data_IF_127228607146
#
_entry.id   IF_127228607146
#
_cell.length_a   1.000
_cell.length_b   1.000
_cell.length_c   1.000
_cell.angle_alpha   90.00
_cell.angle_beta   90.00
_cell.angle_gamma   90.00
#
_symmetry.space_group_name_H-M   'P 1'
#
loop_
_entity.id
_entity.type
_entity.pdbx_description
1 polymer ?
#
# COMPACT_ATOMS: atom_id res chain seq x y z
N UNK A 1 -3.60 -9.50 -10.16
CA UNK A 1 -3.43 -8.17 -9.40
C UNK A 1 -3.45 -8.92 -7.99
N UNK A 2 -3.19 -7.65 -7.25
CA UNK A 2 -3.00 -7.26 -6.13
C UNK A 2 -3.88 -6.97 -5.06
N UNK A 3 -4.41 -7.40 -3.80
CA UNK A 3 -5.06 -7.30 -3.40
C UNK A 3 -4.71 -6.93 -1.19
N UNK A 4 -4.90 -5.99 -0.96
CA UNK A 4 -4.65 -6.02 0.71
C UNK A 4 -5.99 -6.25 1.44
N UNK A 5 -6.11 -7.29 1.57
CA UNK A 5 -7.27 -8.09 2.15
C UNK A 5 -7.15 -7.19 4.08
N UNK A 6 -6.74 -6.35 4.36
CA UNK A 6 -6.99 -5.53 5.42
C UNK A 6 -7.21 -4.38 5.27
N UNK A 7 -6.40 -3.77 4.30
CA UNK A 7 -6.63 -2.01 3.93
C UNK A 7 -7.29 -1.77 2.90
N UNK A 8 -7.46 -2.96 2.38
CA UNK A 8 -8.52 -2.77 0.53
C UNK A 8 -7.66 -2.19 -0.40
N UNK A 9 -6.64 -1.74 -0.18
CA UNK A 9 -5.47 -1.27 -1.32
C UNK A 9 -5.49 -2.57 -2.47
N UNK A 10 -5.24 -1.78 -3.68
CA UNK A 10 -4.93 -2.60 -4.80
C UNK A 10 -3.84 -2.32 -5.71
N UNK A 11 -3.66 -3.12 -6.50
CA UNK A 11 -2.54 -3.12 -8.02
C UNK A 11 -2.42 -4.18 -8.56
N UNK A 12 -1.49 -3.76 -9.82
CA UNK A 12 -1.24 -4.60 -10.92
C UNK A 12 0.12 -5.43 -10.26
N UNK A 13 0.59 -6.45 -10.65
CA UNK A 13 1.72 -7.02 -10.51
C UNK A 13 3.20 -6.32 -10.64
N UNK A 14 3.94 -6.33 -9.95
CA UNK A 14 5.21 -5.29 -10.54
C UNK A 14 4.97 -3.88 -10.38
N UNK A 15 4.25 -3.16 -10.14
CA UNK A 15 3.95 -1.83 -9.95
C UNK A 15 3.07 -1.11 -8.71
N UNK A 16 3.35 0.38 -8.46
CA UNK A 16 2.69 1.14 -7.29
C UNK A 16 1.30 0.80 -7.30
N UNK A 17 0.84 1.13 -6.30
CA UNK A 17 -0.26 1.17 -5.62
C UNK A 17 -1.12 1.73 -6.74
N UNK A 18 -2.35 1.06 -7.44
CA UNK A 18 -3.48 1.68 -8.10
C UNK A 18 -4.91 2.51 -7.34
N UNK A 19 -4.73 2.01 -6.31
CA UNK A 19 -6.49 2.34 -5.36
C UNK A 19 -6.76 1.36 -4.56
N UNK A 20 -7.96 1.93 -4.01
CA UNK A 20 -8.41 1.14 -2.33
C UNK A 20 -9.92 0.60 -3.20
N UNK A 21 -10.24 -0.58 -2.76
CA UNK A 21 -12.05 -0.83 -2.67
C UNK A 21 -12.06 -1.63 -1.07
N UNK A 22 -13.40 -1.74 -0.90
CA UNK A 22 -13.37 -2.30 0.53
C UNK A 22 -12.58 -3.60 0.71
N UNK A 23 -12.48 -3.69 2.08
CA UNK A 23 -11.42 -4.60 2.43
C UNK A 23 -12.07 -5.74 2.97
N UNK A 24 -11.28 -6.67 3.54
CA UNK A 24 -12.11 -7.90 3.76
C UNK A 24 -12.91 -8.83 2.60
N UNK A 25 -12.59 -8.33 1.19
CA UNK A 25 -13.46 -9.07 0.24
C UNK A 25 -13.01 -10.58 0.86
N UNK A 26 -14.29 -11.99 0.76
CA UNK A 26 -13.36 -13.18 1.24
C UNK A 26 -12.71 -13.76 -0.12
N UNK A 27 -13.50 -13.34 -1.45
CA UNK A 27 -12.89 -13.89 -3.05
C UNK A 27 -11.33 -13.36 -2.89
N UNK A 28 -11.12 -12.31 -2.70
CA UNK A 28 -9.65 -11.97 -2.79
C UNK A 28 -8.69 -12.15 -2.02
N UNK A 29 -8.75 -12.93 -0.83
CA UNK A 29 -8.62 -13.07 0.51
C UNK A 29 -6.85 -14.43 -0.03
N UNK A 30 -6.15 -14.11 -0.76
CA UNK A 30 -4.93 -15.08 -1.53
C UNK A 30 -3.97 -13.90 -0.71
N UNK A 31 -2.76 -15.52 -0.52
CA UNK A 31 -1.39 -15.17 -0.30
C UNK A 31 -0.95 -14.33 -0.82
N UNK A 32 -0.63 -12.74 -0.05
CA UNK A 32 0.60 -12.07 -0.83
C UNK A 32 1.82 -12.47 -1.21
N UNK A 33 2.03 -12.70 -2.28
CA UNK A 33 4.11 -12.46 -1.81
C UNK A 33 4.80 -11.35 -1.79
N UNK A 34 5.87 -11.28 -1.23
CA UNK A 34 6.29 -10.06 -0.54
C UNK A 34 6.33 -8.74 -1.69
N UNK A 35 7.48 -9.55 -2.61
CA UNK A 35 7.68 -8.63 -3.69
C UNK A 35 7.11 -8.06 -5.29
N UNK A 36 5.77 -8.56 -4.95
CA UNK A 36 4.82 -7.95 -6.06
C UNK A 36 4.55 -6.84 -6.45
N UNK A 37 5.46 -6.25 -5.65
CA UNK A 37 5.53 -4.35 -6.15
C UNK A 37 6.40 -4.28 -7.12
N UNK A 38 7.66 -4.92 -7.35
CA UNK A 38 9.21 -4.50 -7.74
C UNK A 38 9.19 -3.74 -7.17
N UNK A 39 9.25 -3.77 -6.17
CA UNK A 39 10.09 -3.04 -4.45
C UNK A 39 11.18 -3.48 -4.49
N UNK A 40 12.69 -3.04 -4.08
CA UNK A 40 13.83 -2.95 -3.71
C UNK A 40 14.04 -2.15 -2.68
N UNK A 41 13.03 -1.81 -1.81
CA UNK A 41 13.44 -0.71 -0.34
C UNK A 41 13.32 -1.62 0.70
N UNK A 42 13.02 -2.98 0.40
CA UNK A 42 13.49 -3.44 2.00
C UNK A 42 12.26 -3.08 3.11
N UNK A 43 11.21 -2.09 2.43
CA UNK A 43 9.95 -1.74 3.19
C UNK A 43 8.73 -2.41 3.12
N UNK A 44 8.57 -2.90 3.89
CA UNK A 44 7.42 -3.36 3.87
C UNK A 44 6.02 -2.82 4.54
N UNK A 45 4.85 -2.60 3.93
CA UNK A 45 3.66 -2.42 4.23
C UNK A 45 2.58 -4.03 4.36
N UNK A 46 1.96 -4.13 5.82
CA UNK A 46 1.02 -5.16 5.56
C UNK A 46 1.63 -7.00 5.09
N UNK A 47 2.89 -6.49 4.67
CA UNK A 47 4.15 -8.02 4.29
C UNK A 47 4.10 -8.01 2.58
N UNK A 48 3.80 -6.65 2.11
CA UNK A 48 4.03 -5.90 0.71
C UNK A 48 5.27 -5.14 1.19
N UNK A 49 6.01 -5.69 -0.13
CA UNK A 49 7.52 -4.70 0.08
C UNK A 49 6.72 -3.13 -0.71
N UNK A 50 7.21 -1.98 -0.54
CA UNK A 50 7.07 -0.58 -1.17
C UNK A 50 7.32 -0.75 -2.49
N UNK A 51 6.83 0.05 -3.43
CA UNK A 51 7.46 0.23 -4.64
C UNK A 51 8.21 1.47 -4.45
N UNK A 52 9.39 2.13 -4.76
CA UNK A 52 10.36 3.53 -5.08
C UNK A 52 9.82 4.50 -5.24
N UNK A 53 8.69 4.75 -5.61
CA UNK A 53 7.81 5.83 -5.97
C UNK A 53 6.75 6.12 -4.39
N UNK A 54 5.97 4.92 -4.17
CA UNK A 54 5.56 4.84 -3.14
C UNK A 54 6.19 5.29 -2.05
N UNK A 55 7.63 4.38 -1.91
CA UNK A 55 8.44 4.65 -0.76
C UNK A 55 8.37 6.18 -0.29
N UNK A 56 9.44 6.43 -1.67
CA UNK A 56 9.66 8.42 -1.51
C UNK A 56 8.61 8.96 -0.91
N UNK A 57 7.25 8.82 -1.45
CA UNK A 57 6.14 9.96 -1.05
C UNK A 57 5.83 9.60 0.03
N UNK A 58 6.13 8.49 0.71
CA UNK A 58 5.95 8.25 2.36
C UNK A 58 7.18 8.70 3.18
N UNK A 59 8.31 8.15 2.72
CA UNK A 59 9.71 9.10 3.46
C UNK A 59 9.68 10.56 3.58
N UNK A 60 9.36 11.01 2.30
CA UNK A 60 8.77 12.35 2.55
C UNK A 60 7.21 13.49 3.08
N UNK A 61 7.08 12.15 4.06
CA UNK A 61 5.46 12.34 5.23
C UNK A 61 5.99 11.84 6.26
N UNK A 62 7.00 11.86 6.56
CA UNK A 62 7.92 11.22 7.95
C UNK A 62 8.31 9.51 8.62
N UNK A 63 8.08 8.95 7.17
CA UNK A 63 8.51 7.31 7.22
C UNK A 63 9.72 7.24 7.57
N UNK A 64 10.20 6.44 8.00
CA UNK A 64 11.66 6.11 8.55
C UNK A 64 12.08 5.34 7.43
N UNK A 65 12.81 5.61 6.65
CA UNK A 65 13.66 4.87 5.68
C UNK A 65 14.74 4.05 6.04
N UNK A 66 14.78 3.81 7.50
CA UNK A 66 15.78 2.36 7.76
C UNK A 66 15.14 1.35 7.25
N UNK A 67 16.44 0.39 6.56
CA UNK A 67 15.67 -0.87 5.83
C UNK A 67 15.37 -1.84 6.93
N UNK A 68 13.83 -2.85 6.02
CA UNK A 68 14.43 -4.14 6.95
C UNK A 68 12.74 -3.91 7.38
N UNK A 69 12.41 -2.03 7.78
CA UNK A 69 10.66 -2.12 8.78
C UNK A 69 9.79 -2.79 7.80
N UNK A 70 9.06 -2.92 8.38
CA UNK A 70 7.65 -3.51 8.44
C UNK A 70 7.05 -2.32 8.68
N UNK A 71 5.16 -2.39 8.36
CA UNK A 71 4.43 -1.36 8.80
C UNK A 71 3.17 -2.00 8.52
N UNK A 72 2.09 -1.97 9.51
CA UNK A 72 1.11 -2.56 9.28
C UNK A 72 0.04 -1.18 8.95
N UNK A 73 -0.93 -1.30 7.79
CA UNK A 73 -2.01 -0.45 7.68
C UNK A 73 -3.28 -1.01 7.94
N UNK A 74 -4.39 -0.22 8.65
CA UNK A 74 -5.47 -0.41 9.12
C UNK A 74 -6.48 0.32 8.00
N UNK A 75 -7.65 -0.34 7.75
CA UNK A 75 -9.00 0.22 7.66
C UNK A 75 -9.11 1.52 7.66
N UNK A 76 -8.73 1.31 8.80
CA UNK A 76 -8.71 3.32 9.12
C UNK A 76 -7.97 4.74 8.38
N UNK A 77 -6.85 3.74 7.67
CA UNK A 77 -5.80 4.61 7.31
C UNK A 77 -4.36 5.04 8.35
N UNK A 78 -4.84 4.28 9.49
CA UNK A 78 -3.86 4.40 11.03
C UNK A 78 -2.31 3.71 10.37
N UNK A 79 -1.59 4.18 10.71
CA UNK A 79 -0.08 3.34 10.04
C UNK A 79 0.44 2.42 11.20
N UNK A 80 1.05 1.82 11.78
CA UNK A 80 1.79 1.27 12.93
C UNK A 80 3.16 0.70 12.30
N UNK A 81 4.31 0.78 13.27
CA UNK A 81 5.59 0.07 12.89
C UNK A 81 5.38 -1.04 13.60
N UNK A 82 5.46 -2.47 12.81
CA UNK A 82 5.24 -3.99 12.95
C UNK A 82 5.68 -4.02 14.44
N UNK A 83 7.14 -3.69 14.50
CA UNK A 83 8.02 -4.20 15.32
C UNK A 83 7.98 -3.25 16.59
N UNK A 84 7.48 -1.83 16.94
CA UNK A 84 7.34 -1.40 18.40
C UNK A 84 5.71 -1.49 18.39
N UNK A 85 4.90 -1.37 16.95
CA UNK A 85 3.23 -1.03 18.02
C UNK A 85 2.59 0.43 17.62
N UNK A 86 3.90 0.95 17.48
CA UNK A 86 3.80 2.88 17.74
C UNK A 86 3.20 2.89 16.50
N UNK A 87 2.33 3.79 17.12
CA UNK A 87 1.04 4.28 15.91
C UNK A 87 2.17 6.00 15.04
N UNK A 88 2.18 5.35 13.56
CA UNK A 88 3.24 6.83 13.31
C UNK A 88 1.75 7.60 12.20
N UNK A 89 1.73 9.41 13.52
CA UNK A 89 0.92 10.35 13.23
C UNK A 89 1.70 10.72 11.84
N UNK A 90 0.72 11.54 11.00
CA UNK A 90 1.67 12.71 10.01
C UNK A 90 2.03 12.17 8.81
N UNK A 91 1.46 10.83 8.51
CA UNK A 91 1.74 10.08 7.01
C UNK A 91 0.43 10.35 6.53
N UNK A 92 -0.18 11.40 6.63
CA UNK A 92 -1.64 11.95 5.53
C UNK A 92 -2.25 10.91 4.89
N UNK A 93 -3.32 11.14 4.38
CA UNK A 93 -3.76 10.19 3.19
C UNK A 93 -3.09 9.56 2.63
N UNK A 94 -3.29 8.12 2.98
CA UNK A 94 -1.90 6.91 2.11
C UNK A 94 -2.53 6.92 0.61
N UNK A 95 -3.37 7.13 0.03
CA UNK A 95 -4.68 7.28 -1.33
C UNK A 95 -4.60 8.26 -1.90
N UNK A 96 -3.41 10.07 -1.73
CA UNK A 96 -4.37 10.45 -2.42
C UNK A 96 -4.89 10.37 -3.92
N UNK A 97 -4.25 10.00 -4.31
CA UNK A 97 -4.67 9.79 -5.75
C UNK A 97 -6.30 9.05 -6.12
N UNK A 98 -6.70 7.89 -5.51
CA UNK A 98 -7.89 7.81 -5.15
C UNK A 98 -8.84 8.57 -5.16
N UNK A 99 -8.99 9.64 -4.55
CA UNK A 99 -9.94 11.30 -4.36
C UNK A 99 -9.52 11.83 -5.66
N UNK A 100 -8.28 12.39 -6.14
CA UNK A 100 -8.05 12.76 -7.11
C UNK A 100 -8.68 12.57 -8.33
N UNK A 101 -8.29 10.99 -8.87
CA UNK A 101 -8.74 10.74 -9.82
C UNK A 101 -10.38 10.35 -9.68
N UNK A 102 -11.43 10.41 -8.81
CA UNK A 102 -12.57 9.13 -8.26
C UNK A 102 -12.16 7.52 -8.92
N UNK A 103 -10.92 7.34 -8.67
CA UNK A 103 -10.82 6.11 -9.07
C UNK A 103 -11.28 5.28 -7.50
N UNK A 104 -12.33 4.32 -7.61
CA UNK A 104 -12.89 3.89 -6.11
C UNK A 104 -13.91 2.73 -6.77
N UNK A 105 -13.97 3.07 -7.48
CA UNK A 105 -15.38 1.97 -8.18
C UNK A 105 -14.69 0.81 -8.93
N UNK A 106 -14.60 -0.53 -7.90
CA UNK A 106 -13.73 -1.46 -8.35
C UNK A 106 -12.51 -1.17 -9.02
N UNK A 107 -11.87 -2.76 -9.25
CA UNK A 107 -10.67 -2.98 -10.08
C UNK A 107 -10.40 -3.09 -11.09
N UNK A 108 -10.58 -2.17 -12.30
CA UNK A 108 -10.36 -1.49 -13.43
C UNK A 108 -9.22 -1.18 -13.62
N UNK A 109 -8.07 -1.99 -14.34
CA UNK A 109 -6.74 -1.35 -14.28
C UNK A 109 -6.82 -0.30 -15.45
N UNK A 110 -5.84 0.91 -15.24
CA UNK A 110 -6.11 1.84 -16.25
C UNK A 110 -5.64 1.46 -18.30
N UNK A 111 -6.15 1.74 -18.78
CA UNK A 111 -6.33 1.65 -20.35
C UNK A 111 -4.60 1.70 -21.15
N UNK A 112 -4.13 2.35 -20.68
CA UNK A 112 -2.19 2.86 -20.42
C UNK A 112 -1.54 2.43 -19.07
N UNK A 113 -0.74 1.75 -18.96
CA UNK A 113 0.51 1.72 -18.03
C UNK A 113 1.62 2.28 -18.24
N UNK A 114 1.83 3.72 -17.77
CA UNK A 114 3.04 4.84 -18.23
C UNK A 114 3.45 4.23 -17.23
#
# INVERSE_FOLDING_TARGET
>A
SRYDYRAGFWGVMGQSCLGMIPPFIPQLNYPMPKNCAGGNTGIFINGRELHQKDFDLLVGRGLSESPDRSYKVEMSGKVYDDVSGEELYCLGKLAPTVEKMKRGFGMRPPRTIH
#
